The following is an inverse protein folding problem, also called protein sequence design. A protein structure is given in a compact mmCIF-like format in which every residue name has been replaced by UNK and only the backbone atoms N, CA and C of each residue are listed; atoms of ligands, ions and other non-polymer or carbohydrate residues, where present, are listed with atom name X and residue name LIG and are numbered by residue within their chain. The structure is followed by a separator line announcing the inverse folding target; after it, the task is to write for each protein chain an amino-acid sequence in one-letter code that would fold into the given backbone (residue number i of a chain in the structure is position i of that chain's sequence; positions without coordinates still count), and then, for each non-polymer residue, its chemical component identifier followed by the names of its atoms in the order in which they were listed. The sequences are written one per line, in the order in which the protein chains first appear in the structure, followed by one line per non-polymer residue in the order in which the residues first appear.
data_IF_152450231330
#
_entry.id   IF_152450231330
#
_cell.length_a   1.000
_cell.length_b   1.000
_cell.length_c   1.000
_cell.angle_alpha   90.00
_cell.angle_beta   90.00
_cell.angle_gamma   90.00
#
_symmetry.space_group_name_H-M   'P 1'
#
loop_
_entity.id
_entity.type
_entity.pdbx_description
1 polymer ?
#
# COMPACT_ATOMS: atom_id res chain seq x y z
N UNK A 1 -2.75 -28.50 -1.13
CA UNK A 1 -2.60 -27.48 -0.24
C UNK A 1 -4.23 -26.61 -0.91
N UNK A 2 -5.17 -27.18 -1.36
CA UNK A 2 -6.37 -26.94 -1.94
C UNK A 2 -7.73 -27.22 -0.95
N UNK A 3 -7.22 -27.69 0.49
CA UNK A 3 -8.63 -27.99 1.11
C UNK A 3 -8.61 -27.54 2.35
N UNK A 4 -8.32 -26.35 2.49
CA UNK A 4 -8.30 -25.49 3.60
C UNK A 4 -8.92 -23.64 3.11
N UNK A 5 -10.01 -23.70 2.16
CA UNK A 5 -10.74 -22.70 1.74
C UNK A 5 -12.34 -22.67 1.50
N UNK A 6 -12.60 -24.26 1.86
CA UNK A 6 -14.17 -24.32 1.14
C UNK A 6 -15.08 -24.39 2.31
N UNK A 7 -14.67 -25.00 3.41
CA UNK A 7 -15.13 -25.15 4.94
C UNK A 7 -15.54 -24.05 6.03
N UNK A 8 -15.85 -22.74 5.21
CA UNK A 8 -15.97 -21.27 6.17
C UNK A 8 -17.07 -20.40 5.31
N UNK A 9 -17.65 -21.27 4.36
CA UNK A 9 -19.24 -20.73 4.23
C UNK A 9 -20.56 -20.63 5.04
N UNK A 10 -20.40 -21.01 6.33
CA UNK A 10 -21.47 -21.45 7.43
C UNK A 10 -21.37 -20.45 8.37
N UNK A 11 -21.35 -18.71 7.25
CA UNK A 11 -21.62 -17.61 8.48
C UNK A 11 -22.78 -16.95 8.43
N UNK A 12 -24.02 -17.73 8.55
CA UNK A 12 -25.23 -16.80 8.75
C UNK A 12 -25.62 -15.39 8.29
N UNK A 13 -25.82 -16.64 6.55
CA UNK A 13 -26.65 -14.97 5.62
C UNK A 13 -27.96 -14.76 5.58
N UNK A 14 -28.03 -13.30 6.69
CA UNK A 14 -29.62 -12.51 6.80
C UNK A 14 -29.95 -12.12 6.12
N UNK A 15 -30.83 -13.23 5.39
CA UNK A 15 -32.55 -12.15 4.98
C UNK A 15 -32.47 -12.01 3.12
N UNK A 16 -32.46 -12.34 2.40
CA UNK A 16 -33.56 -12.19 1.49
C UNK A 16 -33.11 -10.84 -0.16
N UNK A 17 -31.95 -10.43 0.52
CA UNK A 17 -32.25 -9.16 -0.37
C UNK A 17 -30.99 -9.39 -1.87
N UNK A 18 -31.57 -8.87 -2.88
CA UNK A 18 -30.62 -9.19 -3.91
C UNK A 18 -29.55 -8.66 -4.02
N UNK A 19 -28.57 -9.43 -4.03
CA UNK A 19 -27.12 -8.73 -4.15
C UNK A 19 -26.67 -8.09 -5.44
N UNK A 20 -26.16 -7.14 -4.74
CA UNK A 20 -25.85 -6.27 -5.77
C UNK A 20 -23.93 -6.30 -5.77
N UNK A 21 -23.44 -6.11 -7.24
CA UNK A 21 -22.53 -6.37 -7.72
C UNK A 21 -21.39 -5.41 -7.10
N UNK A 22 -20.74 -5.31 -5.92
CA UNK A 22 -19.87 -4.60 -5.59
C UNK A 22 -18.20 -4.75 -6.13
N UNK A 23 -17.43 -3.60 -6.53
CA UNK A 23 -16.08 -3.48 -6.82
C UNK A 23 -15.09 -3.25 -5.33
N UNK A 24 -14.52 -4.47 -5.30
CA UNK A 24 -13.35 -4.14 -4.11
C UNK A 24 -12.14 -3.79 -4.46
N UNK A 25 -11.62 -2.48 -3.96
CA UNK A 25 -10.43 -2.14 -4.33
C UNK A 25 -9.61 -1.69 -2.97
N UNK A 26 -8.52 -2.71 -3.11
CA UNK A 26 -7.95 -2.62 -1.83
C UNK A 26 -6.73 -1.21 -2.11
N UNK A 27 -6.50 -0.04 -0.60
CA UNK A 27 -5.71 0.97 -0.66
C UNK A 27 -4.68 0.65 0.09
N UNK A 28 -3.55 1.03 0.08
CA UNK A 28 -2.37 1.36 1.10
C UNK A 28 -1.85 2.38 1.02
N UNK A 29 -0.53 3.10 1.79
CA UNK A 29 0.33 3.95 1.95
C UNK A 29 1.47 3.98 2.15
N UNK A 30 2.51 3.72 1.16
CA UNK A 30 4.23 3.70 1.98
C UNK A 30 4.61 4.99 1.98
N UNK A 31 5.99 4.82 3.11
CA UNK A 31 6.67 6.10 2.97
C UNK A 31 8.40 4.85 2.55
N UNK A 32 8.83 6.01 1.37
CA UNK A 32 10.03 5.93 0.84
C UNK A 32 11.05 7.09 1.17
N UNK A 33 11.66 6.56 2.07
CA UNK A 33 12.99 7.32 2.16
C UNK A 33 14.42 7.03 2.67
N UNK A 34 15.46 7.89 1.84
CA UNK A 34 16.76 7.36 2.36
C UNK A 34 17.18 6.12 3.77
N UNK A 35 17.16 5.28 4.00
CA UNK A 35 17.47 4.77 5.58
C UNK A 35 18.99 4.42 5.33
N UNK A 36 20.24 4.63 6.00
CA UNK A 36 21.14 4.65 6.17
C UNK A 36 21.71 3.43 6.57
N UNK A 37 21.73 2.62 5.63
CA UNK A 37 22.93 1.14 5.90
C UNK A 37 24.16 1.85 6.84
N UNK A 38 24.28 1.84 7.81
CA UNK A 38 25.60 1.81 8.44
C UNK A 38 26.65 0.76 7.96
N UNK A 39 27.23 0.58 7.89
CA UNK A 39 28.08 0.01 6.90
C UNK A 39 28.85 -0.45 8.35
N UNK A 40 29.37 -1.97 7.77
CA UNK A 40 30.57 -2.49 8.89
C UNK A 40 31.92 -2.03 8.82
N UNK A 41 32.79 -1.90 10.08
CA UNK A 41 33.88 -1.68 9.78
C UNK A 41 34.69 -2.26 10.85
N UNK A 42 35.86 -3.04 10.48
CA UNK A 42 36.82 -3.40 11.69
C UNK A 42 37.21 -2.56 12.44
N UNK A 43 37.67 -2.69 13.88
CA UNK A 43 38.28 -1.84 15.23
C UNK A 43 39.20 -3.05 16.17
N UNK A 44 40.28 -2.45 15.59
CA UNK A 44 41.16 -3.29 17.11
C UNK A 44 40.59 -3.57 18.42
N UNK A 45 41.27 -4.31 18.67
CA UNK A 45 40.18 -4.39 20.22
C UNK A 45 40.61 -3.91 21.46
N UNK A 46 39.50 -3.16 21.64
CA UNK A 46 39.37 -2.34 22.99
C UNK A 46 38.86 -0.72 21.97
N UNK A 47 38.09 -0.62 20.96
CA UNK A 47 38.21 0.68 20.31
C UNK A 47 36.76 0.49 19.42
N UNK A 48 35.89 1.38 19.25
CA UNK A 48 35.14 1.50 19.07
C UNK A 48 34.78 2.09 17.56
N UNK A 49 34.86 0.96 16.37
CA UNK A 49 34.45 1.67 15.39
C UNK A 49 33.59 2.63 15.07
N UNK A 50 33.68 4.22 14.39
CA UNK A 50 32.70 5.06 14.48
C UNK A 50 32.70 5.06 12.52
N UNK A 51 31.38 4.71 12.14
CA UNK A 51 31.01 5.09 10.91
C UNK A 51 30.14 6.20 10.42
N UNK A 52 30.62 7.24 9.52
CA UNK A 52 29.70 7.91 9.06
C UNK A 52 28.28 7.66 8.55
N UNK A 53 27.24 8.20 9.33
CA UNK A 53 25.72 7.66 8.98
C UNK A 53 25.21 9.04 8.42
N UNK A 54 24.43 8.65 7.11
CA UNK A 54 23.87 9.95 6.62
C UNK A 54 21.97 10.50 7.36
N UNK A 55 22.18 10.84 8.06
CA UNK A 55 20.66 11.27 8.43
C UNK A 55 20.37 12.20 7.68
N UNK A 56 19.73 12.24 6.83
CA UNK A 56 18.67 12.49 5.34
C UNK A 56 16.94 12.37 6.16
N UNK A 57 16.28 13.04 6.14
CA UNK A 57 15.22 13.00 6.89
C UNK A 57 14.39 12.97 5.10
N UNK A 58 14.41 12.90 4.08
CA UNK A 58 13.21 13.33 2.89
C UNK A 58 12.64 11.96 2.84
N UNK A 59 11.23 12.01 2.96
CA UNK A 59 10.06 10.74 2.74
C UNK A 59 9.63 11.84 1.32
N UNK A 60 9.31 10.03 0.25
CA UNK A 60 8.10 10.45 -0.35
C UNK A 60 7.17 9.05 0.09
N UNK A 61 5.74 9.87 -0.30
CA UNK A 61 4.78 8.37 0.18
C UNK A 61 4.38 8.36 -1.26
N UNK A 62 4.03 6.89 -1.54
CA UNK A 62 3.43 6.07 -2.60
C UNK A 62 2.15 6.19 -2.37
N UNK A 63 0.89 6.30 -2.64
CA UNK A 63 -0.52 5.78 -2.65
C UNK A 63 -0.49 4.95 -3.70
N UNK A 64 -0.85 3.61 -3.53
CA UNK A 64 -1.77 2.29 -4.40
C UNK A 64 -2.69 2.11 -3.82
N UNK A 65 -3.14 1.91 -4.85
CA UNK A 65 -4.80 0.95 -5.14
C UNK A 65 -5.14 0.25 -5.89
N UNK A 66 -5.34 -1.32 -5.75
CA UNK A 66 -5.49 -2.41 -6.50
C UNK A 66 -6.96 -3.27 -6.40
N UNK A 67 -7.58 -3.49 -7.52
CA UNK A 67 -8.84 -4.03 -7.70
C UNK A 67 -8.53 -5.32 -7.16
N UNK A 68 -9.61 -5.90 -6.33
CA UNK A 68 -9.08 -7.04 -6.06
C UNK A 68 -9.75 -8.29 -6.90
N UNK A 69 -10.68 -7.76 -7.95
CA UNK A 69 -11.05 -8.69 -9.58
C UNK A 69 -10.42 -8.77 -10.80
N UNK A 70 -10.06 -7.29 -10.58
CA UNK A 70 -9.53 -7.00 -12.18
C UNK A 70 -7.51 -7.67 -12.05
N UNK A 71 -7.01 -6.77 -10.89
CA UNK A 71 -5.91 -7.00 -10.65
C UNK A 71 -5.49 -5.38 -11.06
N UNK A 72 -6.01 -4.96 -11.52
CA UNK A 72 -5.80 -3.30 -12.04
C UNK A 72 -5.26 -2.53 -10.70
N UNK A 73 -4.26 -1.94 -10.90
CA UNK A 73 -3.65 -1.43 -10.11
C UNK A 73 -3.36 0.64 -10.43
N UNK A 74 -3.11 1.41 -9.30
CA UNK A 74 -3.38 3.01 -9.08
C UNK A 74 -2.77 3.39 -8.34
N UNK A 75 -1.49 4.19 -8.59
CA UNK A 75 -0.35 4.60 -7.93
C UNK A 75 -0.10 6.50 -8.11
N UNK A 76 0.38 6.81 -6.75
CA UNK A 76 0.69 8.27 -7.11
C UNK A 76 1.76 8.32 -5.65
N UNK A 77 2.63 9.15 -6.27
CA UNK A 77 3.79 9.67 -5.62
C UNK A 77 3.40 11.24 -4.88
N UNK A 78 3.39 11.14 -3.55
CA UNK A 78 2.99 12.37 -2.82
C UNK A 78 3.91 12.61 -2.02
N UNK A 79 4.29 14.46 -2.15
CA UNK A 79 5.28 14.65 -1.10
C UNK A 79 5.26 14.46 0.46
N UNK A 80 4.00 13.89 1.01
CA UNK A 80 3.86 13.69 2.69
C UNK A 80 2.75 12.89 2.78
N UNK A 81 2.58 12.63 3.88
CA UNK A 81 1.33 12.05 4.28
C UNK A 81 -0.03 12.87 4.90
N UNK A 82 -0.74 13.50 3.90
CA UNK A 82 -1.97 14.57 4.34
C UNK A 82 -2.86 14.09 3.83
N UNK A 83 -4.35 14.54 4.50
CA UNK A 83 -5.47 14.99 4.16
C UNK A 83 -5.45 15.47 2.62
N UNK A 84 -4.83 16.09 2.37
CA UNK A 84 -4.92 16.55 1.24
C UNK A 84 -4.30 15.99 -0.41
N UNK A 85 -3.58 15.15 -0.06
CA UNK A 85 -2.81 14.20 -1.19
C UNK A 85 -4.17 12.91 -0.92
N UNK A 86 -4.47 12.29 -0.10
CA UNK A 86 -5.91 11.26 0.17
C UNK A 86 -6.89 11.97 -0.56
N UNK A 87 -6.86 13.02 -0.58
CA UNK A 87 -8.18 13.57 -1.38
C UNK A 87 -7.98 13.93 -2.58
N UNK A 88 -6.54 14.21 -3.29
CA UNK A 88 -5.98 14.22 -4.36
C UNK A 88 -6.11 12.64 -4.92
N UNK A 89 -5.68 12.20 -4.56
CA UNK A 89 -5.92 10.54 -4.74
C UNK A 89 -6.99 9.89 -5.36
N UNK A 90 -8.10 10.09 -4.09
CA UNK A 90 -9.62 9.63 -4.35
C UNK A 90 -10.15 10.21 -5.50
N UNK A 91 -9.70 11.76 -5.60
CA UNK A 91 -9.99 12.29 -6.92
C UNK A 91 -9.94 11.96 -8.65
N UNK A 92 -8.40 11.19 -8.05
CA UNK A 92 -7.69 10.37 -9.42
C UNK A 92 -8.42 9.14 -9.74
N UNK A 93 -8.64 8.88 -8.58
CA UNK A 93 -8.90 7.27 -8.52
C UNK A 93 -10.14 7.07 -9.20
N UNK A 94 -11.10 7.83 -8.42
CA UNK A 94 -12.59 7.90 -9.30
C UNK A 94 -12.35 8.18 -10.33
N UNK A 95 -11.77 9.30 -10.86
CA UNK A 95 -11.66 9.33 -12.81
C UNK A 95 -11.24 8.19 -13.15
N UNK A 96 -10.05 7.63 -12.77
CA UNK A 96 -9.54 6.29 -13.72
C UNK A 96 -10.48 5.06 -13.09
N UNK A 97 -11.23 5.17 -12.10
CA UNK A 97 -11.98 3.93 -12.26
C UNK A 97 -13.52 3.90 -12.84
N UNK A 98 -14.06 5.28 -13.53
CA UNK A 98 -15.16 5.45 -14.21
C UNK A 98 -15.13 5.12 -15.60
N UNK A 99 -13.40 5.48 -15.97
CA UNK A 99 -13.54 4.48 -17.04
C UNK A 99 -13.01 3.13 -17.44
N UNK A 100 -13.20 2.51 -16.34
CA UNK A 100 -13.24 0.86 -16.63
C UNK A 100 -14.83 0.10 -16.83
N UNK A 101 -15.41 1.17 -16.83
CA UNK A 101 -17.09 0.25 -16.42
C UNK A 101 -17.67 0.45 -18.17
N UNK A 102 -17.19 0.24 -18.96
CA UNK A 102 -17.71 0.20 -20.65
C UNK A 102 -16.92 -0.61 -21.17
N UNK A 103 -16.69 -1.86 -20.78
CA UNK A 103 -16.95 -2.78 -21.63
C UNK A 103 -17.41 -4.08 -21.01
#
# INVERSE_FOLDING_TARGET
MKSLCEERLNKRFINGKSYQKIRLIYQDEAGFGPISKLGKSWAPKGYRPSVASHHIREYRYCYGAVDAHSGESFFIIAGGCNSDWMNEFLHQLSEACQMTTLF
#
